data_IF_380362757190
#
_entry.id   IF_380362757190
#
_cell.length_a   1.000
_cell.length_b   1.000
_cell.length_c   1.000
_cell.angle_alpha   90.00
_cell.angle_beta   90.00
_cell.angle_gamma   90.00
#
_symmetry.space_group_name_H-M   'P 1'
#
loop_
_entity.id
_entity.type
_entity.pdbx_description
1 polymer ?
#
# COMPACT_ATOMS: atom_id res chain seq x y z
N UNK A 1 -18.52 27.00 -3.59
CA UNK A 1 -18.79 26.08 -2.69
C UNK A 1 -16.99 25.25 -2.12
N UNK A 2 -16.53 26.08 -1.02
CA UNK A 2 -15.20 25.67 -0.81
C UNK A 2 -15.44 24.04 0.11
N UNK A 3 -14.74 23.58 -0.45
CA UNK A 3 -14.57 21.95 -0.36
C UNK A 3 -13.46 21.54 0.96
N UNK A 4 -14.01 21.07 2.12
CA UNK A 4 -13.80 20.51 3.32
C UNK A 4 -13.08 19.29 3.28
N UNK A 5 -11.76 19.20 3.47
CA UNK A 5 -11.64 17.47 3.62
C UNK A 5 -12.15 17.08 4.47
N UNK A 6 -12.40 15.80 4.17
CA UNK A 6 -12.98 15.11 5.72
C UNK A 6 -12.22 14.85 6.78
N UNK A 7 -12.78 15.27 8.22
CA UNK A 7 -11.66 15.09 9.23
C UNK A 7 -11.13 13.46 9.86
N UNK A 8 -10.21 13.46 9.95
CA UNK A 8 -9.47 12.08 10.62
C UNK A 8 -10.41 11.18 11.45
N UNK A 9 -11.15 12.01 11.92
CA UNK A 9 -12.27 11.70 13.20
C UNK A 9 -13.25 10.32 12.47
N UNK A 10 -12.89 10.61 11.12
CA UNK A 10 -14.31 9.75 10.78
C UNK A 10 -13.53 8.05 10.33
N UNK A 11 -12.98 8.17 10.70
CA UNK A 11 -11.64 6.76 10.18
C UNK A 11 -11.26 6.46 11.68
N UNK A 12 -11.83 4.91 11.80
CA UNK A 12 -11.40 3.78 12.75
C UNK A 12 -9.93 3.89 13.09
N UNK A 13 -9.84 4.03 14.96
CA UNK A 13 -8.58 3.87 15.44
C UNK A 13 -7.77 2.50 15.38
N UNK A 14 -6.66 2.54 14.95
CA UNK A 14 -6.01 1.03 14.93
C UNK A 14 -5.77 0.19 16.34
N UNK A 15 -5.73 -0.75 16.58
CA UNK A 15 -5.37 -1.50 17.76
C UNK A 15 -4.07 -1.56 18.20
N UNK A 16 -3.26 -1.12 19.08
CA UNK A 16 -2.27 -1.16 19.79
C UNK A 16 -1.26 -1.94 19.73
N UNK A 17 -0.34 -2.08 18.77
CA UNK A 17 0.99 -3.02 19.08
C UNK A 17 1.66 -3.16 19.63
N UNK A 18 1.49 -2.58 21.19
CA UNK A 18 2.12 -2.63 22.63
C UNK A 18 2.36 -4.13 22.78
N UNK A 19 1.42 -4.81 22.80
CA UNK A 19 1.66 -6.34 23.01
C UNK A 19 2.31 -7.37 22.16
N UNK A 20 2.92 -7.14 21.01
CA UNK A 20 3.86 -7.64 20.20
C UNK A 20 5.54 -7.06 20.47
N UNK A 21 5.73 -5.72 21.36
CA UNK A 21 6.76 -5.76 21.42
C UNK A 21 7.41 -6.39 22.72
N UNK A 22 6.70 -6.58 23.70
CA UNK A 22 7.46 -7.47 24.54
C UNK A 22 7.83 -8.76 24.18
N UNK A 23 6.83 -9.39 23.29
CA UNK A 23 7.15 -11.06 22.44
C UNK A 23 8.17 -10.57 21.47
N UNK A 24 8.64 -9.94 20.56
CA UNK A 24 9.18 -9.86 20.27
C UNK A 24 10.76 -9.96 20.95
N UNK A 25 11.48 -9.31 21.62
CA UNK A 25 12.42 -9.02 22.71
C UNK A 25 12.46 -10.36 23.02
N UNK A 26 11.28 -11.74 23.86
CA UNK A 26 11.41 -13.11 24.00
C UNK A 26 12.28 -13.54 23.25
N UNK A 27 11.70 -13.41 22.06
CA UNK A 27 11.78 -14.60 20.68
C UNK A 27 13.10 -14.49 20.59
N UNK A 28 13.64 -12.99 20.57
CA UNK A 28 15.05 -12.42 19.87
C UNK A 28 16.35 -13.85 20.42
N UNK A 29 16.39 -13.55 21.82
CA UNK A 29 16.84 -14.63 22.55
C UNK A 29 16.59 -16.02 22.48
N UNK A 30 15.64 -16.09 22.58
CA UNK A 30 15.53 -17.93 21.99
C UNK A 30 15.83 -18.03 20.39
N UNK A 31 15.94 -17.23 19.66
CA UNK A 31 16.61 -17.01 18.27
C UNK A 31 18.21 -17.56 18.48
N UNK A 32 18.67 -16.64 19.33
CA UNK A 32 20.08 -16.51 19.07
C UNK A 32 20.27 -17.98 20.20
N UNK A 33 19.66 -18.17 21.23
CA UNK A 33 19.93 -19.64 21.82
C UNK A 33 19.84 -20.65 20.73
N UNK A 34 19.39 -20.83 20.02
CA UNK A 34 18.07 -21.89 19.09
C UNK A 34 19.58 -21.55 18.30
N UNK A 35 20.21 -20.85 17.44
CA UNK A 35 21.21 -20.77 16.16
C UNK A 35 22.45 -21.30 17.12
N UNK A 36 22.83 -21.16 18.23
CA UNK A 36 24.04 -21.66 19.02
C UNK A 36 23.95 -22.87 19.29
N UNK A 37 22.74 -23.22 19.49
CA UNK A 37 22.69 -24.90 19.74
C UNK A 37 23.32 -25.73 18.81
N UNK A 38 22.43 -25.40 17.28
CA UNK A 38 23.00 -25.80 16.01
C UNK A 38 24.28 -25.19 15.85
N UNK A 39 25.36 -24.77 16.38
CA UNK A 39 26.61 -24.71 16.03
C UNK A 39 26.73 -23.36 15.07
N UNK A 40 25.65 -22.21 15.44
CA UNK A 40 25.60 -20.97 14.35
C UNK A 40 25.91 -19.93 15.01
N UNK A 41 27.02 -19.05 15.92
CA UNK A 41 27.33 -18.28 16.56
C UNK A 41 27.05 -17.04 15.30
N UNK A 42 25.66 -16.39 15.64
CA UNK A 42 25.35 -14.97 14.97
C UNK A 42 24.74 -13.84 16.03
N UNK A 43 25.03 -12.82 15.95
CA UNK A 43 24.17 -11.85 16.85
C UNK A 43 22.86 -11.24 16.32
N UNK A 44 21.59 -11.02 17.62
CA UNK A 44 21.00 -9.61 16.99
C UNK A 44 21.19 -8.81 17.12
N UNK A 45 20.98 -7.94 15.78
CA UNK A 45 21.81 -6.37 15.84
C UNK A 45 20.47 -5.49 15.54
N UNK A 46 19.17 -6.07 14.80
CA UNK A 46 18.45 -5.23 14.98
C UNK A 46 16.96 -5.85 14.90
N UNK A 47 16.00 -5.23 15.57
CA UNK A 47 14.21 -5.98 15.81
C UNK A 47 13.01 -5.08 14.78
N UNK A 48 12.91 -5.89 14.11
CA UNK A 48 11.49 -4.88 13.27
C UNK A 48 10.39 -5.51 13.63
N UNK A 49 9.45 -4.83 13.74
CA UNK A 49 8.17 -5.35 14.45
C UNK A 49 7.29 -4.57 13.63
N UNK A 50 6.81 -5.59 12.40
CA UNK A 50 6.08 -5.45 11.53
C UNK A 50 4.41 -6.26 11.95
N UNK A 51 3.37 -5.38 11.44
CA UNK A 51 2.16 -5.75 11.83
C UNK A 51 1.85 -7.79 11.48
N UNK A 52 2.14 -8.41 10.74
CA UNK A 52 2.23 -9.65 10.48
C UNK A 52 3.60 -10.73 10.82
N UNK A 53 4.60 -10.13 10.51
CA UNK A 53 5.55 -10.88 11.36
C UNK A 53 6.48 -9.32 11.86
N UNK A 54 7.94 -10.26 12.47
CA UNK A 54 8.54 -9.56 13.08
C UNK A 54 10.02 -9.77 12.72
N UNK A 55 10.56 -9.31 12.06
CA UNK A 55 12.06 -9.59 11.02
C UNK A 55 13.21 -9.27 12.45
N UNK A 56 14.01 -10.04 12.84
CA UNK A 56 15.90 -10.19 12.91
C UNK A 56 16.32 -10.18 11.87
N UNK A 57 17.17 -8.93 11.98
CA UNK A 57 18.63 -8.91 11.72
C UNK A 57 19.91 -9.38 12.31
N UNK A 58 20.27 -10.20 11.29
CA UNK A 58 21.78 -11.11 12.48
C UNK A 58 23.20 -10.74 11.31
N UNK A 59 23.82 -10.96 12.82
CA UNK A 59 25.32 -11.04 11.82
C UNK A 59 26.26 -11.60 12.05
N UNK A 60 25.95 -12.91 11.15
CA UNK A 60 26.72 -14.13 11.54
C UNK A 60 28.72 -13.60 11.91
N UNK A 61 29.00 -14.31 12.82
CA UNK A 61 30.15 -14.68 13.37
C UNK A 61 31.06 -14.78 12.14
N UNK A 62 32.25 -14.32 11.87
CA UNK A 62 33.09 -14.67 10.96
C UNK A 62 33.56 -16.05 10.64
N UNK A 63 33.56 -17.03 9.58
CA UNK A 63 33.27 -18.59 9.43
C UNK A 63 31.83 -19.15 9.59
N UNK A 64 31.42 -18.45 9.63
CA UNK A 64 29.95 -18.90 9.73
C UNK A 64 28.89 -18.86 7.84
N UNK A 65 29.12 -19.88 6.98
CA UNK A 65 28.20 -19.68 6.10
C UNK A 65 26.68 -19.34 6.19
N UNK A 66 26.71 -19.00 5.39
CA UNK A 66 24.87 -18.17 5.26
C UNK A 66 24.14 -19.32 4.94
N UNK A 67 24.63 -20.05 4.21
CA UNK A 67 23.74 -21.61 3.69
C UNK A 67 23.38 -22.81 4.86
N UNK A 68 24.23 -22.04 5.85
CA UNK A 68 23.77 -23.13 6.88
C UNK A 68 23.06 -22.35 7.93
N UNK A 69 22.61 -21.33 7.52
CA UNK A 69 21.29 -20.25 8.39
C UNK A 69 20.65 -20.67 7.50
N UNK A 70 20.56 -21.09 6.00
CA UNK A 70 19.42 -20.48 5.08
C UNK A 70 18.35 -22.39 5.67
N UNK A 71 19.59 -23.52 5.59
CA UNK A 71 19.32 -24.70 5.91
C UNK A 71 18.75 -25.21 7.44
N UNK A 72 18.72 -24.30 8.44
CA UNK A 72 17.97 -24.51 9.59
C UNK A 72 16.88 -23.93 9.64
N UNK A 73 15.99 -23.71 8.25
CA UNK A 73 14.42 -22.66 8.82
C UNK A 73 13.76 -23.70 9.39
N UNK A 74 13.71 -24.58 9.03
CA UNK A 74 12.39 -25.85 9.58
C UNK A 74 12.69 -26.45 11.18
N UNK A 75 13.91 -26.42 11.70
CA UNK A 75 14.58 -26.31 12.68
C UNK A 75 14.70 -25.34 14.00
N UNK A 76 14.47 -23.74 12.87
CA UNK A 76 14.53 -22.86 13.89
C UNK A 76 12.94 -22.53 13.93
N UNK A 77 11.98 -22.79 13.08
CA UNK A 77 10.77 -22.54 12.82
C UNK A 77 10.05 -23.85 14.24
N UNK A 78 10.82 -24.42 14.02
CA UNK A 78 9.87 -25.64 15.18
C UNK A 78 10.31 -25.45 16.69
N UNK A 79 11.63 -25.23 16.63
CA UNK A 79 12.28 -24.48 18.00
C UNK A 79 11.40 -23.10 18.59
N UNK A 80 11.07 -22.10 17.83
CA UNK A 80 10.47 -21.18 18.42
C UNK A 80 9.07 -21.02 17.86
N UNK A 81 8.44 -22.28 17.98
CA UNK A 81 6.60 -22.82 17.80
C UNK A 81 5.79 -21.60 16.76
N UNK A 82 6.57 -21.80 15.27
CA UNK A 82 6.22 -20.91 14.48
C UNK A 82 5.69 -21.28 13.10
N UNK A 83 5.14 -21.69 12.69
CA UNK A 83 4.28 -21.71 11.27
C UNK A 83 5.37 -21.97 10.52
N UNK A 84 6.04 -21.23 10.31
CA UNK A 84 6.46 -21.04 9.31
C UNK A 84 7.68 -20.13 9.39
N UNK A 85 8.98 -20.12 8.97
CA UNK A 85 9.95 -18.89 8.81
C UNK A 85 10.77 -18.21 6.95
N UNK A 86 10.95 -17.47 6.97
CA UNK A 86 11.50 -16.94 5.92
C UNK A 86 12.82 -16.27 6.19
N UNK A 87 13.96 -16.50 5.51
CA UNK A 87 14.83 -16.45 5.75
C UNK A 87 15.29 -15.48 4.49
N UNK A 88 16.36 -14.27 4.46
CA UNK A 88 16.66 -13.48 3.67
C UNK A 88 18.15 -13.29 3.66
N UNK A 89 19.16 -14.24 2.83
CA UNK A 89 20.59 -13.98 3.10
C UNK A 89 20.99 -13.68 1.79
N UNK A 90 21.70 -12.86 1.13
CA UNK A 90 22.09 -11.43 2.75
C UNK A 90 21.01 -10.89 2.13
N UNK A 91 20.77 -10.09 3.36
CA UNK A 91 19.81 -8.63 3.21
C UNK A 91 20.43 -8.15 2.08
N UNK A 92 19.32 -7.29 0.82
CA UNK A 92 20.27 -6.26 0.01
C UNK A 92 20.28 -4.78 0.83
N UNK A 93 22.06 -5.17 0.37
CA UNK A 93 22.98 -3.39 0.73
C UNK A 93 23.03 -3.85 2.25
N UNK A 94 23.13 -4.94 2.81
CA UNK A 94 23.38 -5.21 4.67
C UNK A 94 24.34 -6.26 4.52
N UNK A 95 25.89 -6.52 5.69
CA UNK A 95 26.71 -7.61 5.75
C UNK A 95 25.85 -8.42 7.10
N UNK A 96 24.14 -8.91 6.63
CA UNK A 96 23.24 -9.35 7.87
C UNK A 96 22.37 -10.21 6.96
N UNK A 97 21.95 -11.13 8.05
CA UNK A 97 20.87 -12.51 7.42
C UNK A 97 19.49 -11.77 7.92
N UNK A 98 18.30 -11.33 7.37
CA UNK A 98 17.18 -11.23 7.87
C UNK A 98 16.43 -12.57 8.11
N UNK A 99 15.72 -12.97 9.58
CA UNK A 99 15.07 -14.08 9.61
C UNK A 99 13.45 -13.45 10.12
N UNK A 100 12.75 -13.15 9.25
CA UNK A 100 11.07 -12.94 9.32
C UNK A 100 10.26 -14.46 10.23
N UNK A 101 9.73 -14.14 11.81
CA UNK A 101 9.01 -15.01 11.92
C UNK A 101 7.89 -14.22 12.39
N UNK A 102 6.35 -14.94 11.55
CA UNK A 102 5.32 -14.70 11.73
C UNK A 102 4.97 -14.24 13.28
N UNK A 103 4.17 -13.19 13.69
CA UNK A 103 3.19 -13.00 15.14
C UNK A 103 2.28 -13.50 15.19
N UNK A 104 2.40 -14.22 16.59
CA UNK A 104 1.20 -14.95 17.29
C UNK A 104 -0.17 -14.11 17.22
N UNK A 105 -0.23 -13.14 16.76
CA UNK A 105 -1.32 -12.02 16.59
C UNK A 105 -1.11 -11.27 15.77
N UNK A 106 -1.71 -11.12 14.59
CA UNK A 106 -1.71 -10.05 13.36
C UNK A 106 -2.28 -8.98 13.88
N UNK A 107 -2.07 -7.39 13.40
CA UNK A 107 -2.42 -6.32 13.68
C UNK A 107 -3.17 -5.69 12.65
N UNK A 108 -4.66 -5.29 12.67
CA UNK A 108 -5.06 -4.60 11.48
C UNK A 108 -4.18 -3.53 11.35
N UNK A 109 -3.35 -2.98 9.91
CA UNK A 109 -3.18 -1.41 9.87
C UNK A 109 -4.23 -0.79 9.29
N UNK A 110 -4.81 -0.14 10.37
CA UNK A 110 -5.99 1.33 10.42
C UNK A 110 -5.18 2.06 9.01
N UNK A 111 -6.21 2.22 8.15
CA UNK A 111 -6.10 3.39 6.93
C UNK A 111 -6.17 5.03 8.19
N UNK A 112 -6.54 5.06 9.13
CA UNK A 112 -6.32 6.19 10.06
C UNK A 112 -4.62 6.34 10.26
N UNK A 113 -4.28 5.28 10.32
CA UNK A 113 -2.72 5.18 11.07
C UNK A 113 -2.11 5.96 9.53
N UNK A 114 -2.48 4.90 8.74
CA UNK A 114 -1.22 5.59 7.45
C UNK A 114 -1.43 7.33 6.84
N UNK A 115 -2.59 7.27 6.93
CA UNK A 115 -3.16 9.05 6.33
C UNK A 115 -2.61 9.98 7.26
N UNK A 116 -2.74 9.77 8.49
CA UNK A 116 -2.13 10.55 9.37
C UNK A 116 -0.55 10.39 9.80
N UNK A 117 0.44 9.86 9.06
CA UNK A 117 1.81 9.59 8.98
C UNK A 117 2.42 10.79 8.47
N UNK A 118 3.39 11.20 8.81
CA UNK A 118 4.22 12.11 8.21
C UNK A 118 4.18 12.01 6.92
N UNK A 119 4.52 10.71 6.35
CA UNK A 119 4.95 10.08 4.43
C UNK A 119 3.66 10.66 4.26
N UNK A 120 2.57 10.65 4.59
CA UNK A 120 1.04 11.18 3.69
C UNK A 120 1.20 12.44 3.92
N UNK A 121 0.84 12.76 5.32
CA UNK A 121 0.54 14.28 5.27
C UNK A 121 1.69 15.27 4.47
N UNK A 122 2.68 14.91 4.33
CA UNK A 122 4.38 15.91 3.96
C UNK A 122 4.39 14.75 2.68
N UNK A 123 3.73 14.41 2.06
CA UNK A 123 3.97 13.34 0.68
C UNK A 123 3.53 14.56 -0.53
N UNK A 124 4.39 14.87 -1.60
CA UNK A 124 4.64 15.55 -2.35
C UNK A 124 3.89 14.73 -4.11
N UNK A 125 3.11 13.59 -3.87
CA UNK A 125 2.37 13.35 -5.08
C UNK A 125 1.15 14.04 -5.44
N UNK A 126 0.53 13.76 -7.11
CA UNK A 126 -0.46 14.74 -7.08
C UNK A 126 -1.83 13.65 -6.67
N UNK A 127 -1.63 12.10 -6.94
CA UNK A 127 -2.54 11.18 -6.32
C UNK A 127 -1.67 10.03 -5.39
N UNK A 128 -2.04 10.84 -4.20
CA UNK A 128 -1.17 9.93 -2.83
C UNK A 128 -2.66 9.09 -2.37
N UNK A 129 -2.23 7.90 -2.58
CA UNK A 129 -2.47 6.50 -2.14
C UNK A 129 -2.26 5.97 -0.88
N UNK A 130 -2.81 5.32 -0.26
CA UNK A 130 -2.01 4.72 1.15
C UNK A 130 -2.22 3.11 0.72
N UNK A 131 -1.09 2.14 1.12
CA UNK A 131 -1.09 0.94 0.71
C UNK A 131 -1.13 0.31 2.25
N UNK A 132 -0.25 0.84 2.87
CA UNK A 132 -0.33 0.25 4.59
C UNK A 132 0.82 -0.02 4.96
N UNK A 133 1.94 -0.83 5.76
CA UNK A 133 2.80 -1.16 6.45
C UNK A 133 3.58 -1.95 5.52
N UNK A 134 4.95 -1.99 5.22
CA UNK A 134 5.81 -3.32 5.07
C UNK A 134 5.82 -3.65 6.25
N UNK A 135 7.08 -5.04 5.75
CA UNK A 135 7.13 -6.13 7.27
C UNK A 135 7.89 -5.88 8.34
N UNK A 136 8.75 -3.85 8.27
CA UNK A 136 9.12 -3.86 9.08
C UNK A 136 8.18 -2.86 10.04
N UNK A 137 7.13 -2.67 9.65
CA UNK A 137 6.21 -1.75 9.77
C UNK A 137 6.07 -0.41 9.68
N UNK A 138 7.30 -0.07 8.28
CA UNK A 138 7.24 1.27 8.22
C UNK A 138 5.95 1.68 7.25
N UNK A 139 5.24 2.61 7.16
CA UNK A 139 4.40 3.45 6.28
C UNK A 139 4.74 3.24 4.73
N UNK A 140 3.40 2.44 3.79
CA UNK A 140 4.08 2.54 2.70
C UNK A 140 2.95 3.17 2.05
N UNK A 141 3.50 4.66 0.98
CA UNK A 141 2.38 5.02 0.43
C UNK A 141 3.10 5.25 -1.24
N UNK A 142 1.60 5.37 -2.06
CA UNK A 142 2.63 5.64 -3.32
C UNK A 142 1.64 6.80 -3.95
N UNK A 143 1.75 7.38 -5.37
CA UNK A 143 1.57 7.88 -5.81
C UNK A 143 0.91 7.55 -7.10
N UNK A 144 -0.61 7.40 -7.82
CA UNK A 144 -1.35 7.09 -8.48
C UNK A 144 -0.89 7.29 -9.26
N UNK A 145 -0.42 8.57 -9.90
CA UNK A 145 -0.26 9.59 -11.11
C UNK A 145 0.90 9.17 -12.01
N UNK A 146 2.16 8.15 -11.18
CA UNK A 146 3.19 7.83 -11.62
C UNK A 146 3.02 6.16 -12.12
N UNK A 147 1.68 6.02 -11.74
CA UNK A 147 1.60 4.22 -12.40
C UNK A 147 0.59 5.00 -13.59
N UNK A 148 1.01 4.45 -14.63
CA UNK A 148 -0.31 4.48 -15.77
C UNK A 148 -1.19 3.38 -15.77
N UNK A 149 -1.05 2.55 -15.47
CA UNK A 149 -2.13 1.24 -14.72
C UNK A 149 -2.02 0.68 -13.41
N UNK A 150 -2.81 0.37 -12.58
CA UNK A 150 -2.82 -0.52 -11.76
C UNK A 150 -3.78 -1.88 -11.99
N UNK A 151 -3.42 -3.22 -11.59
CA UNK A 151 -3.94 -3.96 -11.01
C UNK A 151 -4.08 -4.99 -9.67
N UNK A 152 -5.20 -4.84 -9.21
CA UNK A 152 -5.40 -5.52 -8.08
C UNK A 152 -6.29 -6.92 -8.29
N UNK A 153 -5.33 -7.88 -7.89
CA UNK A 153 -6.27 -8.92 -8.18
C UNK A 153 -5.97 -9.79 -6.69
N UNK A 154 -7.39 -10.60 -6.53
CA UNK A 154 -7.25 -11.26 -4.77
C UNK A 154 -8.45 -12.67 -5.07
N UNK A 155 -7.81 -13.73 -4.48
CA UNK A 155 -9.29 -14.33 -3.91
C UNK A 155 -10.54 -13.84 -3.15
N UNK A 156 -11.52 -14.21 -3.19
CA UNK A 156 -12.95 -13.96 -2.53
C UNK A 156 -12.28 -13.87 -0.87
N UNK A 157 -12.12 -12.60 0.12
CA UNK A 157 -11.78 -12.49 1.17
C UNK A 157 -10.44 -12.23 1.08
N UNK A 158 -9.76 -12.09 0.03
CA UNK A 158 -8.08 -11.37 0.11
C UNK A 158 -7.97 -9.93 0.79
N UNK A 159 -9.17 -9.26 0.55
CA UNK A 159 -9.04 -8.17 0.91
C UNK A 159 -8.87 -6.56 -0.30
N UNK A 160 -9.30 -7.64 -1.63
CA UNK A 160 -9.67 -6.92 -3.26
C UNK A 160 -10.29 -5.10 -2.79
N UNK A 161 -11.53 -5.48 -2.39
CA UNK A 161 -12.32 -4.63 -1.70
C UNK A 161 -11.99 -3.41 -1.01
N UNK A 162 -11.20 -4.17 0.09
CA UNK A 162 -10.87 -3.14 1.30
C UNK A 162 -9.72 -2.25 0.44
N UNK A 163 -9.07 -3.05 -0.46
CA UNK A 163 -7.91 -2.37 -0.92
C UNK A 163 -8.58 -0.88 -2.01
N UNK A 164 -9.32 -1.51 -2.75
CA UNK A 164 -9.78 -0.16 -3.40
C UNK A 164 -10.46 0.81 -2.69
N UNK A 165 -11.20 0.79 -1.91
CA UNK A 165 -11.90 1.55 -0.84
C UNK A 165 -10.61 2.23 -0.11
N UNK A 166 -9.73 1.29 0.13
CA UNK A 166 -8.34 2.41 0.62
C UNK A 166 -7.97 3.63 -0.31
N UNK A 167 -7.95 3.44 -1.82
CA UNK A 167 -7.61 3.85 -2.63
C UNK A 167 -8.11 5.08 -2.62
N UNK A 168 -9.51 5.02 -2.92
CA UNK A 168 -10.93 5.76 -3.31
C UNK A 168 -10.69 6.78 -1.92
N UNK A 169 -10.80 6.01 -0.61
CA UNK A 169 -10.85 7.07 0.41
C UNK A 169 -9.51 7.85 0.38
N UNK A 170 -8.18 7.47 0.36
CA UNK A 170 -7.23 8.18 0.55
C UNK A 170 -6.95 9.68 -0.67
N UNK A 171 -8.05 9.12 -1.99
CA UNK A 171 -7.73 10.09 -2.89
C UNK A 171 -8.82 11.63 -2.18
N UNK A 172 -9.87 10.92 -1.80
CA UNK A 172 -10.99 11.71 -0.77
C UNK A 172 -10.06 12.60 0.46
N UNK A 173 -9.39 12.29 1.04
CA UNK A 173 -8.50 12.98 1.84
C UNK A 173 -7.35 13.64 1.75
N UNK A 174 -7.06 13.45 0.30
CA UNK A 174 -5.40 14.16 0.14
C UNK A 174 -5.98 14.88 -1.47
N UNK A 175 -6.85 14.51 -2.26
CA UNK A 175 -7.18 15.50 -3.60
C UNK A 175 -8.33 16.49 -3.40
N UNK A 176 -8.16 17.71 -3.78
CA UNK A 176 -9.40 18.03 -4.23
C UNK A 176 -10.45 17.55 -5.75
N UNK A 177 -12.03 18.39 -5.41
CA UNK A 177 -12.55 17.85 -6.54
C UNK A 177 -12.24 18.05 -7.85
N UNK A 178 -11.30 19.23 -7.62
CA UNK A 178 -11.27 19.64 -9.00
C UNK A 178 -10.05 19.39 -9.82
N UNK A 179 -8.92 19.01 -8.58
CA UNK A 179 -7.46 18.42 -9.57
C UNK A 179 -7.94 17.06 -9.84
N UNK A 180 -9.01 16.38 -9.18
CA UNK A 180 -8.91 14.52 -9.14
C UNK A 180 -10.38 13.96 -9.14
N UNK A 181 -10.95 13.70 -10.88
CA UNK A 181 -11.81 13.21 -10.94
C UNK A 181 -11.78 11.75 -11.18
N UNK A 182 -13.00 10.94 -10.24
CA UNK A 182 -13.37 9.46 -10.46
C UNK A 182 -14.72 9.14 -11.18
N UNK A 183 -14.01 8.08 -12.07
CA UNK A 183 -15.29 7.57 -12.67
C UNK A 183 -14.91 6.02 -11.79
N UNK A 184 -16.18 5.38 -11.31
CA UNK A 184 -16.10 4.33 -11.03
C UNK A 184 -17.29 3.46 -11.69
N UNK A 185 -17.24 2.08 -11.66
CA UNK A 185 -17.59 0.98 -12.80
C UNK A 185 -17.55 -0.11 -11.72
N UNK A 186 -19.27 -0.35 -11.52
CA UNK A 186 -19.10 -1.66 -10.50
C UNK A 186 -20.47 -2.65 -11.08
N UNK A 187 -19.87 -3.62 -11.89
CA UNK A 187 -21.04 -4.18 -12.59
C UNK A 187 -21.82 -4.85 -12.12
N UNK A 188 -21.17 -5.37 -10.37
CA UNK A 188 -22.47 -6.32 -9.64
C UNK A 188 -22.89 -5.34 -8.35
N UNK A 189 -23.14 -4.27 -8.61
CA UNK A 189 -23.42 -3.37 -7.38
C UNK A 189 -23.38 -3.21 -6.42
N UNK A 190 -22.26 -3.84 -5.64
CA UNK A 190 -21.88 -4.64 -4.11
C UNK A 190 -20.92 -3.29 -3.52
N UNK A 191 -20.34 -3.02 -4.08
CA UNK A 191 -18.47 -1.90 -3.70
C UNK A 191 -19.16 -0.65 -3.58
N UNK A 192 -19.54 -0.26 -4.84
CA UNK A 192 -18.62 1.12 -5.32
C UNK A 192 -20.10 2.23 -5.43
N UNK A 193 -20.90 1.66 -5.17
CA UNK A 193 -22.66 2.31 -5.74
C UNK A 193 -22.69 3.23 -3.90
N UNK A 194 -21.61 3.51 -2.81
CA UNK A 194 -21.62 3.96 -1.63
C UNK A 194 -21.15 5.19 -1.70
N UNK A 195 -20.18 5.47 -2.75
CA UNK A 195 -19.84 6.78 -3.00
C UNK A 195 -20.40 7.39 -4.18
N UNK A 196 -21.76 7.14 -4.51
CA UNK A 196 -22.71 8.24 -5.10
C UNK A 196 -23.17 9.55 -4.51
N UNK A 197 -22.62 10.42 -5.08
CA UNK A 197 -23.19 11.70 -4.07
C UNK A 197 -21.78 12.47 -4.22
N UNK A 198 -20.85 11.65 -4.28
CA UNK A 198 -19.34 12.96 -3.48
C UNK A 198 -18.59 13.40 -4.62
N UNK A 199 -18.58 14.87 -4.37
CA UNK A 199 -18.14 15.62 -5.68
C UNK A 199 -16.62 15.66 -6.56
N UNK A 200 -15.61 14.51 -5.91
CA UNK A 200 -15.27 13.98 -7.04
C UNK A 200 -15.58 12.73 -8.23
N UNK A 201 -16.70 12.34 -8.31
CA UNK A 201 -17.47 11.65 -9.34
C UNK A 201 -17.95 12.81 -10.73
N UNK A 202 -17.43 12.42 -11.69
CA UNK A 202 -17.34 12.39 -13.03
C UNK A 202 -19.30 12.52 -13.62
N UNK A 203 -19.39 11.11 -13.11
CA UNK A 203 -21.33 10.46 -13.43
C UNK A 203 -21.28 9.58 -11.90
N UNK A 204 -22.60 9.18 -11.82
CA UNK A 204 -23.05 7.74 -10.74
C UNK A 204 -22.22 6.54 -11.30
N UNK A 205 -21.71 6.11 -10.43
CA UNK A 205 -21.52 5.05 -10.12
C UNK A 205 -21.87 4.25 -11.85
N UNK A 206 -21.08 3.53 -12.29
CA UNK A 206 -22.10 3.03 -13.72
C UNK A 206 -22.21 1.36 -13.49
N UNK A 207 -23.35 0.95 -13.39
CA UNK A 207 -23.37 -0.66 -12.99
C UNK A 207 -23.84 -1.25 -14.21
N UNK A 208 -24.41 -0.95 -15.07
CA UNK A 208 -24.54 -1.25 -16.26
C UNK A 208 -23.41 -1.27 -17.82
N UNK A 209 -23.24 -2.92 -18.07
CA UNK A 209 -22.21 -2.66 -18.93
C UNK A 209 -22.35 -1.83 -20.79
N UNK A 210 -23.37 -2.11 -20.78
CA UNK A 210 -23.31 -1.37 -22.13
C UNK A 210 -22.82 0.30 -21.93
N UNK A 211 -23.15 1.08 -20.49
CA UNK A 211 -22.81 2.44 -19.98
C UNK A 211 -21.53 2.49 -19.83
N UNK A 212 -20.70 1.45 -19.15
CA UNK A 212 -19.51 0.48 -18.57
C UNK A 212 -18.78 1.22 -20.12
N UNK A 213 -19.22 0.49 -21.18
CA UNK A 213 -18.46 0.91 -22.66
C UNK A 213 -18.30 2.17 -23.13
N UNK A 214 -19.62 2.84 -22.99
CA UNK A 214 -20.01 3.91 -23.30
C UNK A 214 -19.32 5.07 -22.53
N UNK A 215 -18.57 4.83 -21.24
CA UNK A 215 -17.87 5.85 -20.22
C UNK A 215 -16.23 5.74 -20.36
N UNK A 216 -16.20 4.27 -21.23
CA UNK A 216 -14.60 4.19 -21.69
C UNK A 216 -14.17 4.55 -22.66
N UNK A 217 -14.99 4.44 -23.98
CA UNK A 217 -14.89 5.23 -24.90
C UNK A 217 -14.86 6.31 -25.21
N UNK A 218 -15.86 7.08 -24.33
CA UNK A 218 -15.71 8.88 -23.44
C UNK A 218 -14.23 8.98 -23.17
N UNK A 219 -13.73 8.07 -22.30
CA UNK A 219 -12.30 8.43 -21.54
C UNK A 219 -11.00 8.43 -22.69
N UNK A 220 -11.51 7.56 -23.81
CA UNK A 220 -10.16 7.23 -24.92
C UNK A 220 -10.49 9.12 -25.64
N UNK A 221 -11.77 9.21 -25.68
CA UNK A 221 -12.05 10.86 -26.60
C UNK A 221 -11.19 11.48 -25.81
N UNK A 222 -11.84 11.99 -24.40
CA UNK A 222 -11.07 12.63 -23.21
C UNK A 222 -9.30 12.43 -23.81
N UNK A 223 -9.46 11.47 -23.24
CA UNK A 223 -7.54 11.35 -24.02
C UNK A 223 -6.74 11.91 -24.85
N UNK A 224 -7.61 11.62 -25.83
CA UNK A 224 -7.00 12.08 -27.42
C UNK A 224 -7.26 13.92 -27.61
N UNK A 225 -8.46 14.25 -27.05
CA UNK A 225 -8.94 15.85 -26.44
C UNK A 225 -7.29 16.45 -26.05
N UNK A 226 -6.75 15.92 -24.71
CA UNK A 226 -5.87 16.48 -24.24
C UNK A 226 -5.01 16.44 -24.61
N UNK A 227 -4.54 15.04 -25.29
CA UNK A 227 -3.28 15.03 -26.01
C UNK A 227 -3.01 16.45 -27.45
N UNK A 228 -4.20 16.58 -28.09
CA UNK A 228 -4.25 17.08 -29.10
C UNK A 228 -4.26 18.94 -28.48
N UNK A 229 -4.71 19.56 -27.01
CA UNK A 229 -4.74 20.53 -26.22
C UNK A 229 -3.03 20.64 -25.74
N UNK A 230 -2.20 19.29 -25.35
CA UNK A 230 -0.89 19.43 -25.25
C UNK A 230 -0.02 19.76 -26.57
N UNK A 231 -0.27 19.39 -27.34
CA UNK A 231 0.61 20.05 -28.36
C UNK A 231 0.24 21.00 -28.65
N UNK A 232 -0.98 21.91 -29.01
CA UNK A 232 -0.65 23.18 -29.47
C UNK A 232 -0.40 23.94 -28.10
N UNK A 233 -0.20 23.06 -27.25
CA UNK A 233 0.70 24.00 -26.07
C UNK A 233 2.13 24.50 -25.56
N UNK A 234 2.62 23.01 -26.61
CA UNK A 234 3.76 22.57 -26.47
C UNK A 234 4.26 22.09 -25.44
N UNK A 235 3.60 21.60 -24.70
CA UNK A 235 3.60 20.65 -23.19
C UNK A 235 3.36 19.38 -23.35
N UNK A 236 4.08 18.34 -22.71
CA UNK A 236 4.01 16.95 -22.68
C UNK A 236 2.98 16.37 -22.28
N UNK A 237 2.73 16.54 -20.93
CA UNK A 237 1.89 16.05 -19.79
C UNK A 237 0.63 17.26 -19.46
N UNK A 238 -0.25 16.78 -18.55
CA UNK A 238 -0.65 17.76 -17.89
C UNK A 238 -0.47 18.71 -16.64
N UNK A 239 0.92 18.19 -16.33
CA UNK A 239 1.48 19.26 -15.08
C UNK A 239 1.91 20.36 -15.61
N UNK A 240 2.95 20.05 -16.88
CA UNK A 240 2.96 20.79 -17.97
C UNK A 240 1.78 21.96 -18.72
N UNK A 241 0.43 21.40 -18.87
CA UNK A 241 -0.57 21.99 -19.17
C UNK A 241 -1.09 23.18 -18.26
N UNK A 242 -1.28 22.36 -17.13
CA UNK A 242 -1.89 22.98 -15.45
C UNK A 242 -0.99 24.40 -15.12
N UNK A 243 0.19 23.96 -15.44
CA UNK A 243 1.30 24.93 -14.68
C UNK A 243 1.04 26.30 -16.01
N UNK A 244 0.85 26.02 -17.19
CA UNK A 244 1.43 27.07 -17.99
C UNK A 244 -0.31 27.86 -18.40
N UNK A 245 -1.82 27.25 -17.68
CA UNK A 245 -2.85 27.57 -17.78
C UNK A 245 -3.63 27.66 -16.03
N UNK A 246 -3.13 28.19 -15.18
CA UNK A 246 -3.77 28.12 -14.09
C UNK A 246 -5.09 28.07 -13.53
N UNK A 247 -5.78 29.58 -14.76
CA UNK A 247 -7.01 29.47 -14.85
C UNK A 247 -8.17 28.45 -15.27
N UNK A 248 -7.85 27.48 -16.03
CA UNK A 248 -8.20 26.20 -16.93
C UNK A 248 -7.59 25.09 -16.76
N UNK A 249 -7.35 24.74 -15.36
CA UNK A 249 -6.68 23.55 -15.05
C UNK A 249 -7.59 22.05 -15.35
N UNK A 250 -6.29 21.41 -16.18
CA UNK A 250 -7.50 19.86 -16.02
C UNK A 250 -7.59 18.83 -14.87
N UNK A 251 -8.50 18.23 -14.81
CA UNK A 251 -8.47 17.20 -13.62
C UNK A 251 -7.53 16.13 -13.75
N UNK A 252 -7.02 15.48 -13.05
CA UNK A 252 -6.69 14.16 -13.19
C UNK A 252 -8.04 13.15 -13.24
N UNK A 253 -8.40 12.14 -14.14
CA UNK A 253 -9.15 11.16 -14.34
C UNK A 253 -8.51 9.75 -13.69
N UNK A 254 -9.65 9.12 -12.66
CA UNK A 254 -8.80 8.14 -11.87
C UNK A 254 -10.44 6.97 -12.40
N UNK A 255 -10.16 6.24 -13.60
CA UNK A 255 -11.08 5.34 -13.14
C UNK A 255 -10.73 4.17 -12.50
N UNK A 256 -11.84 3.54 -12.27
CA UNK A 256 -11.70 2.17 -11.27
C UNK A 256 -12.62 1.23 -11.34
N UNK A 257 -12.24 0.09 -11.95
CA UNK A 257 -13.11 -1.00 -12.49
C UNK A 257 -12.97 -2.22 -11.22
N UNK A 258 -13.89 -2.28 -11.22
CA UNK A 258 -13.98 -3.36 -9.63
C UNK A 258 -13.87 -4.92 -10.30
N UNK A 259 -14.44 -5.24 -11.35
CA UNK A 259 -14.23 -6.60 -11.84
C UNK A 259 -14.34 -6.34 -13.39
N UNK A 260 -13.91 -7.09 -13.89
CA UNK A 260 -13.08 -6.86 -15.35
C UNK A 260 -13.99 -8.27 -15.89
N UNK A 261 -14.31 -8.94 -15.59
CA UNK A 261 -14.76 -10.48 -15.88
C UNK A 261 -16.12 -10.19 -16.12
#
# INVERSE_FOLDING_TARGET
NFYSFPPLSLLKEGESSGSLETNAYGKASRLETTLKSFGVNAKIVHVSIGPAVTRYELEPAPGVRVSKIEGLSDDIALQLAATSIRIEAPIPGKSAVGIEIPNAKTVAVSLREVLSSNAFQKGKGKILVALGKDIAGKVVITDLAKMPHLLIAGQTGSGKSVCINTIITSILYHSLPEDVKLILIDPKVVELSIYNGIPHLRTEVVTEPKKAAGILNWAVTEMETRYRSFAEKNVRDINGFNKQNPEMKMPFIVVVIDELA
#
